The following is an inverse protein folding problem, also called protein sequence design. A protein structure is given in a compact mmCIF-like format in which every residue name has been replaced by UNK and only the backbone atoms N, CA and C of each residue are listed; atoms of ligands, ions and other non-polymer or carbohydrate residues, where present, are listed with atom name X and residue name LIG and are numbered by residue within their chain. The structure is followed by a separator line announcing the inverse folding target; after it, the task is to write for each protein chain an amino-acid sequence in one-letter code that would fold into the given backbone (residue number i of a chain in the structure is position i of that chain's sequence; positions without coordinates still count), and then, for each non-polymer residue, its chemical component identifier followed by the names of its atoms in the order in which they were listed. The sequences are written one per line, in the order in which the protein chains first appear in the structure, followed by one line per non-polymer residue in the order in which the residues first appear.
data_IF_105585817494
#
_entry.id   IF_105585817494
#
_cell.length_a   1.000
_cell.length_b   1.000
_cell.length_c   1.000
_cell.angle_alpha   90.00
_cell.angle_beta   90.00
_cell.angle_gamma   90.00
#
_symmetry.space_group_name_H-M   'P 1'
#
loop_
_entity.id
_entity.type
_entity.pdbx_description
1 polymer ?
#
# COMPACT_ATOMS: atom_id res chain seq x y z
N UNK A 1 -14.58 -15.81 5.46
CA UNK A 1 -13.53 -16.24 4.50
C UNK A 1 -12.66 -16.69 5.23
N UNK A 2 -11.64 -16.01 6.08
CA UNK A 2 -10.80 -16.65 6.71
C UNK A 2 -10.73 -17.82 7.69
N UNK A 3 -11.40 -18.33 8.02
CA UNK A 3 -12.06 -19.39 8.79
C UNK A 3 -11.18 -19.63 10.22
N UNK A 4 -10.89 -18.16 10.51
CA UNK A 4 -10.36 -18.08 12.35
C UNK A 4 -10.36 -17.14 13.11
N UNK A 5 -10.80 -17.69 14.27
CA UNK A 5 -11.44 -17.21 15.19
C UNK A 5 -9.97 -15.87 16.21
N UNK A 6 -8.47 -15.99 15.83
CA UNK A 6 -8.16 -15.50 16.61
C UNK A 6 -7.11 -14.20 15.98
N UNK A 7 -8.32 -13.51 15.20
CA UNK A 7 -7.75 -12.19 14.30
C UNK A 7 -8.03 -10.92 14.98
N UNK A 8 -7.21 -10.02 15.15
CA UNK A 8 -7.11 -8.86 15.97
C UNK A 8 -7.85 -8.03 14.97
N UNK A 9 -8.87 -6.93 15.46
CA UNK A 9 -8.96 -6.02 14.42
C UNK A 9 -8.90 -4.66 15.02
N UNK A 10 -7.84 -3.74 14.37
CA UNK A 10 -7.89 -2.52 15.28
C UNK A 10 -7.87 -1.00 13.47
N UNK A 11 -8.30 0.19 13.89
CA UNK A 11 -8.16 0.78 13.40
C UNK A 11 -7.13 1.98 13.20
N UNK A 12 -6.91 2.30 12.13
CA UNK A 12 -5.61 3.62 11.64
C UNK A 12 -5.36 4.01 10.37
N UNK A 13 -4.43 4.49 9.96
CA UNK A 13 -4.59 5.66 9.09
C UNK A 13 -4.33 4.70 7.85
N UNK A 14 -3.84 3.60 7.23
CA UNK A 14 -3.63 2.52 6.56
C UNK A 14 -3.89 0.93 6.85
N UNK A 15 -4.85 0.35 5.60
CA UNK A 15 -4.98 -0.73 6.05
C UNK A 15 -3.61 -1.51 5.67
N UNK A 16 -3.70 -2.68 6.84
CA UNK A 16 -2.07 -3.70 7.23
C UNK A 16 -2.71 -4.61 7.55
N UNK A 17 -1.66 -6.12 7.17
CA UNK A 17 -2.16 -7.20 7.96
C UNK A 17 -0.94 -7.67 8.52
N UNK A 18 -0.58 -8.11 9.73
CA UNK A 18 0.65 -8.16 10.37
C UNK A 18 0.62 -10.02 11.42
N UNK A 19 0.80 -10.56 10.97
CA UNK A 19 0.12 -12.24 11.81
C UNK A 19 -1.12 -12.48 11.67
N UNK A 20 -1.76 -11.99 12.63
CA UNK A 20 -3.31 -12.01 13.68
C UNK A 20 -4.01 -10.24 13.81
N UNK A 21 -3.00 -9.47 13.43
CA UNK A 21 -3.31 -8.02 13.52
C UNK A 21 -3.40 -7.51 12.56
N UNK A 22 -5.14 -7.70 11.86
CA UNK A 22 -5.46 -6.75 11.00
C UNK A 22 -5.78 -5.13 11.54
N UNK A 23 -5.27 -4.27 10.71
CA UNK A 23 -5.52 -2.71 10.98
C UNK A 23 -6.28 -2.45 9.50
N UNK A 24 -7.22 -1.92 9.78
CA UNK A 24 -8.44 -1.13 8.75
C UNK A 24 -8.11 -0.08 9.02
N UNK A 25 -8.65 0.68 7.78
CA UNK A 25 -8.83 2.41 7.68
C UNK A 25 -9.58 2.61 8.62
N UNK A 26 -9.23 4.35 9.52
CA UNK A 26 -10.72 4.98 10.40
C UNK A 26 -11.61 5.17 8.88
N UNK A 27 -13.08 4.77 9.85
CA UNK A 27 -14.18 5.06 8.98
C UNK A 27 -14.50 6.49 9.14
N UNK A 28 -14.88 7.12 8.48
CA UNK A 28 -15.71 8.75 8.62
C UNK A 28 -16.74 8.27 9.54
N UNK A 29 -17.55 9.09 10.37
CA UNK A 29 -18.40 9.43 11.12
C UNK A 29 -20.03 9.32 10.42
N UNK A 30 -19.81 9.94 9.14
CA UNK A 30 -21.02 9.83 8.42
C UNK A 30 -20.99 8.45 7.45
N UNK A 31 -20.16 7.29 7.48
CA UNK A 31 -19.61 6.30 6.92
C UNK A 31 -20.81 5.99 5.87
N UNK A 32 -20.56 7.21 4.51
CA UNK A 32 -21.45 6.27 3.66
C UNK A 32 -20.98 5.59 3.32
N UNK A 33 -22.44 4.59 2.15
CA UNK A 33 -21.88 3.19 1.87
C UNK A 33 -21.16 2.87 0.87
N UNK A 34 -20.42 3.88 -0.10
CA UNK A 34 -19.24 3.83 -0.81
C UNK A 34 -17.91 3.66 0.44
N UNK A 35 -17.85 3.78 1.10
CA UNK A 35 -16.81 3.54 2.50
C UNK A 35 -16.59 2.86 3.16
N UNK A 36 -18.92 1.97 3.34
CA UNK A 36 -18.29 0.99 3.55
C UNK A 36 -17.88 -0.13 2.53
N UNK A 37 -18.30 -0.19 1.48
CA UNK A 37 -17.79 -1.38 0.28
C UNK A 37 -16.28 -1.19 0.44
N UNK A 38 -15.73 -0.03 0.58
CA UNK A 38 -14.33 0.22 0.46
C UNK A 38 -13.27 -0.41 2.00
N UNK A 39 -14.27 -0.17 2.57
CA UNK A 39 -13.50 -0.73 4.17
C UNK A 39 -13.71 -2.43 4.24
N UNK A 40 -14.81 -2.93 3.96
CA UNK A 40 -15.08 -4.49 3.58
C UNK A 40 -14.28 -4.74 2.88
N UNK A 41 -13.95 -4.04 1.64
CA UNK A 41 -12.95 -4.71 0.47
C UNK A 41 -11.57 -4.68 1.58
N UNK A 42 -10.96 -3.45 1.83
CA UNK A 42 -9.60 -4.11 2.47
C UNK A 42 -9.93 -5.12 3.79
N UNK A 43 -10.77 -5.39 4.71
CA UNK A 43 -11.25 -6.62 4.92
C UNK A 43 -11.38 -8.02 4.73
N UNK A 44 -12.11 -7.83 3.27
CA UNK A 44 -11.74 -9.34 2.50
C UNK A 44 -10.44 -9.54 1.81
N UNK A 45 -9.86 -7.99 1.37
CA UNK A 45 -8.69 -8.51 0.91
C UNK A 45 -7.72 -9.12 2.18
N UNK A 46 -7.48 -8.79 3.27
CA UNK A 46 -6.99 -9.03 4.24
C UNK A 46 -7.10 -10.86 4.53
N UNK A 47 -8.34 -10.82 4.59
CA UNK A 47 -9.42 -12.16 4.68
C UNK A 47 -8.75 -13.40 4.08
N UNK A 48 -8.94 -13.10 2.63
CA UNK A 48 -8.10 -13.37 1.11
C UNK A 48 -7.08 -14.04 1.39
N UNK A 49 -5.89 -13.38 1.74
CA UNK A 49 -4.78 -13.63 2.00
C UNK A 49 -4.61 -14.24 3.63
N UNK A 50 -5.03 -13.85 4.53
CA UNK A 50 -5.15 -15.06 5.85
C UNK A 50 -5.51 -16.34 5.46
N UNK A 51 -6.39 -16.52 4.23
CA UNK A 51 -7.13 -18.14 4.03
C UNK A 51 -6.35 -18.84 2.76
N UNK A 52 -5.88 -17.97 1.66
CA UNK A 52 -5.06 -18.63 0.41
C UNK A 52 -3.65 -18.64 0.67
N UNK A 53 -2.86 -17.55 0.99
CA UNK A 53 -1.80 -17.54 1.04
C UNK A 53 -1.16 -18.26 2.06
N UNK A 54 0.14 -19.06 1.73
CA UNK A 54 1.29 -19.51 2.37
C UNK A 54 2.49 -19.25 2.43
N UNK A 55 2.97 -18.25 3.89
CA UNK A 55 3.94 -17.74 3.67
C UNK A 55 5.28 -18.35 3.31
N UNK A 56 5.68 -19.86 3.76
CA UNK A 56 6.43 -20.74 3.26
C UNK A 56 6.77 -20.72 2.01
N UNK A 57 6.03 -21.01 1.30
CA UNK A 57 5.89 -20.68 -0.19
C UNK A 57 6.41 -19.78 -0.49
N UNK A 58 5.82 -18.79 -0.24
CA UNK A 58 6.17 -17.45 -0.62
C UNK A 58 7.47 -16.91 -0.44
N UNK A 59 7.96 -16.80 1.08
CA UNK A 59 9.38 -16.80 1.49
C UNK A 59 10.64 -17.46 0.30
N UNK A 60 10.31 -18.84 0.18
CA UNK A 60 11.13 -19.93 -0.42
C UNK A 60 11.10 -19.35 -2.09
N UNK A 61 9.87 -18.44 -2.56
CA UNK A 61 9.86 -18.45 -4.17
C UNK A 61 10.13 -17.00 -4.53
N UNK A 62 10.11 -15.98 -3.38
CA UNK A 62 10.64 -14.73 -3.61
C UNK A 62 11.75 -14.11 -4.58
N UNK A 63 11.34 -13.48 -5.49
CA UNK A 63 12.54 -13.41 -6.30
C UNK A 63 13.65 -12.44 -5.39
N UNK A 64 15.00 -12.18 -5.78
CA UNK A 64 16.06 -10.89 -6.08
C UNK A 64 15.37 -9.87 -5.96
N UNK A 65 15.94 -8.65 -5.60
CA UNK A 65 15.48 -7.57 -6.07
C UNK A 65 14.16 -6.61 -5.74
N UNK A 66 14.13 -5.06 -5.64
CA UNK A 66 13.12 -4.66 -4.85
C UNK A 66 12.21 -4.70 -5.90
N UNK A 67 11.87 -4.13 -7.00
CA UNK A 67 10.85 -4.38 -7.64
C UNK A 67 10.40 -5.42 -8.47
N UNK A 68 11.05 -6.76 -8.63
CA UNK A 68 10.92 -7.74 -8.35
C UNK A 68 9.97 -8.49 -7.32
N UNK A 69 10.18 -8.25 -6.27
CA UNK A 69 9.36 -8.71 -5.25
C UNK A 69 8.00 -7.72 -5.04
N UNK A 70 8.05 -6.26 -5.64
CA UNK A 70 7.32 -5.79 -5.41
C UNK A 70 5.53 -5.94 -6.36
N UNK A 71 6.42 -6.62 -7.79
CA UNK A 71 5.82 -7.19 -8.72
C UNK A 71 4.90 -8.28 -7.99
N UNK A 72 6.10 -9.56 -7.27
CA UNK A 72 5.43 -10.99 -6.81
C UNK A 72 4.75 -10.47 -5.72
N UNK A 73 4.49 -9.50 -4.68
CA UNK A 73 3.65 -9.14 -3.81
C UNK A 73 2.31 -8.98 -4.60
N UNK A 74 2.24 -7.99 -5.40
CA UNK A 74 1.33 -7.63 -5.92
C UNK A 74 0.60 -8.62 -6.62
N UNK A 75 0.86 -9.61 -7.38
CA UNK A 75 0.99 -10.66 -8.08
C UNK A 75 0.33 -11.88 -7.13
N UNK A 76 0.65 -12.17 -5.95
CA UNK A 76 0.44 -12.99 -4.95
C UNK A 76 -1.29 -12.50 -4.09
N UNK A 77 -0.92 -11.11 -4.27
CA UNK A 77 -2.02 -10.60 -3.76
C UNK A 77 -3.69 -10.91 -4.70
N UNK A 78 -2.86 -10.63 -5.82
CA UNK A 78 -4.17 -10.50 -7.29
C UNK A 78 -4.64 -12.01 -7.45
N UNK A 79 -3.82 -13.12 -7.10
CA UNK A 79 -3.95 -14.57 -7.01
C UNK A 79 -5.15 -14.46 -6.02
N UNK A 80 -5.02 -14.38 -4.61
CA UNK A 80 -5.92 -14.27 -3.28
C UNK A 80 -7.00 -13.60 -3.83
N UNK A 81 -7.21 -12.38 -3.77
CA UNK A 81 -8.11 -11.92 -4.64
C UNK A 81 -9.21 -12.79 -5.51
N UNK A 82 -8.51 -13.13 -6.89
CA UNK A 82 -8.47 -13.83 -7.83
C UNK A 82 -9.69 -14.97 -7.16
N UNK A 83 -8.92 -15.76 -6.32
CA UNK A 83 -9.45 -16.86 -5.88
C UNK A 83 -11.15 -16.40 -4.83
N UNK A 84 -10.48 -15.71 -3.94
CA UNK A 84 -12.54 -15.07 -3.25
C UNK A 84 -13.18 -14.70 -4.27
N UNK A 85 -12.67 -13.53 -5.52
CA UNK A 85 -14.02 -13.20 -6.31
C UNK A 85 -14.79 -13.88 -7.00
N UNK A 86 -14.33 -15.34 -7.61
CA UNK A 86 -14.81 -16.28 -8.30
C UNK A 86 -16.12 -17.12 -7.21
N UNK A 87 -15.33 -16.59 -6.09
CA UNK A 87 -16.50 -18.10 -5.47
C UNK A 87 -17.42 -17.06 -4.84
N UNK A 88 -17.40 -15.40 -4.60
CA UNK A 88 -18.16 -14.50 -3.75
C UNK A 88 -18.32 -13.56 -4.48
N UNK A 89 -19.56 -13.31 -5.36
CA UNK A 89 -20.05 -12.14 -5.92
C UNK A 89 -19.60 -10.83 -5.03
N UNK A 90 -20.43 -11.02 -3.77
CA UNK A 90 -20.32 -9.66 -2.56
C UNK A 90 -18.77 -9.42 -2.43
N UNK A 91 -18.08 -10.24 -2.26
CA UNK A 91 -16.45 -10.01 -1.98
C UNK A 91 -16.00 -9.35 -3.63
N UNK A 92 -16.09 -9.89 -4.40
CA UNK A 92 -15.57 -9.13 -5.61
C UNK A 92 -16.58 -7.84 -5.73
N UNK A 93 -17.12 -7.29 -5.35
CA UNK A 93 -18.05 -5.78 -5.26
C UNK A 93 -17.08 -5.29 -4.43
N UNK A 94 -16.60 -5.75 -2.89
CA UNK A 94 -16.06 -5.10 -2.15
C UNK A 94 -14.98 -4.92 -2.48
N UNK A 95 -13.99 -5.80 -2.88
CA UNK A 95 -12.54 -5.76 -3.50
C UNK A 95 -12.43 -4.79 -4.97
N UNK A 96 -13.47 -4.44 -5.64
CA UNK A 96 -13.03 -3.53 -6.91
C UNK A 96 -13.75 -1.94 -5.92
N UNK A 97 -14.03 -1.75 -5.21
CA UNK A 97 -14.28 -0.52 -4.39
C UNK A 97 -13.18 -0.19 -3.67
N UNK A 98 -12.53 -1.28 -3.08
CA UNK A 98 -11.23 -0.75 -2.72
C UNK A 98 -10.01 -0.68 -3.18
N UNK A 99 -9.93 -2.03 -4.47
CA UNK A 99 -8.83 -1.36 -5.90
C UNK A 99 -9.02 0.33 -6.16
N UNK A 100 -10.52 0.48 -6.70
CA UNK A 100 -10.43 2.06 -6.76
C UNK A 100 -10.13 3.29 -6.01
N UNK A 101 -10.10 3.13 -4.55
CA UNK A 101 -9.94 3.90 -3.82
C UNK A 101 -8.35 3.63 -3.97
N UNK A 102 -7.30 2.78 -3.80
CA UNK A 102 -6.30 2.36 -3.75
C UNK A 102 -5.70 3.12 -4.79
N UNK A 103 -6.26 2.78 -6.22
CA UNK A 103 -5.73 3.84 -7.66
C UNK A 103 -5.55 5.67 -7.01
N UNK A 104 -6.87 5.64 -6.68
CA UNK A 104 -7.01 7.22 -6.23
C UNK A 104 -6.30 7.83 -5.67
N UNK A 105 -6.03 7.24 -4.67
CA UNK A 105 -5.28 7.41 -3.23
C UNK A 105 -3.81 7.61 -3.65
N UNK A 106 -3.36 6.50 -5.06
CA UNK A 106 -2.14 6.32 -5.43
C UNK A 106 -1.82 7.73 -6.36
N UNK A 107 -2.79 7.88 -6.77
CA UNK A 107 -3.30 9.49 -7.81
C UNK A 107 -3.39 8.81 -9.43
N UNK A 108 -3.32 7.99 -9.62
CA UNK A 108 -2.92 6.74 -11.04
C UNK A 108 -3.41 7.74 -12.33
N UNK A 109 -4.45 8.76 -11.65
CA UNK A 109 -5.64 9.38 -13.18
C UNK A 109 -4.26 10.57 -13.19
N UNK A 110 -3.60 11.37 -12.61
CA UNK A 110 -3.00 12.06 -12.94
C UNK A 110 -1.01 11.94 -13.78
N UNK A 111 -0.98 10.54 -14.02
CA UNK A 111 0.21 10.24 -14.31
C UNK A 111 0.01 10.39 -15.90
N UNK A 112 1.05 11.83 -15.95
CA UNK A 112 1.49 11.48 -17.55
C UNK A 112 1.81 10.97 -18.34
N UNK A 113 2.97 10.29 -17.64
CA UNK A 113 4.24 9.80 -18.65
C UNK A 113 4.69 8.68 -18.05
N UNK A 114 5.07 7.62 -18.71
CA UNK A 114 5.38 6.53 -18.09
C UNK A 114 6.38 6.32 -17.30
N UNK A 115 7.22 7.04 -16.97
CA UNK A 115 8.69 6.92 -16.33
C UNK A 115 8.00 7.05 -14.80
N UNK A 116 6.66 7.84 -14.60
CA UNK A 116 6.04 8.28 -13.33
C UNK A 116 5.48 7.19 -13.32
N UNK A 117 4.96 6.40 -14.09
CA UNK A 117 3.83 5.14 -13.65
C UNK A 117 4.88 3.48 -13.46
N UNK A 118 4.32 3.49 -11.82
CA UNK A 118 4.83 2.42 -11.28
C UNK A 118 4.61 1.34 -12.01
N UNK A 119 5.64 0.18 -12.62
CA UNK A 119 5.33 -1.16 -13.54
C UNK A 119 4.42 -1.75 -12.64
N UNK A 120 5.21 -2.27 -11.23
CA UNK A 120 4.72 -3.08 -10.52
C UNK A 120 3.35 -3.23 -10.05
N UNK A 121 2.26 -2.01 -10.48
CA UNK A 121 1.03 -1.65 -9.88
C UNK A 121 0.17 -1.24 -11.15
N UNK A 122 1.07 -1.58 -12.55
CA UNK A 122 0.79 -1.64 -13.83
C UNK A 122 0.23 -3.21 -14.16
N UNK A 123 1.11 -3.90 -13.61
CA UNK A 123 0.68 -5.26 -13.69
C UNK A 123 -0.02 -6.11 -12.94
N UNK A 124 -0.04 -5.33 -11.82
CA UNK A 124 -1.20 -6.25 -10.84
C UNK A 124 -2.63 -5.76 -11.66
N UNK A 125 -2.59 -4.32 -11.75
CA UNK A 125 -4.30 -3.94 -12.82
C UNK A 125 -3.99 -4.96 -13.92
N UNK A 126 -3.30 -5.23 -14.64
CA UNK A 126 -3.84 -5.84 -15.81
C UNK A 126 -3.82 -7.24 -15.84
N UNK A 127 -2.89 -8.15 -14.77
CA UNK A 127 -3.30 -9.72 -14.16
C UNK A 127 -4.76 -9.14 -13.65
N UNK A 128 -4.84 -8.25 -12.63
CA UNK A 128 -6.73 -8.32 -13.08
C UNK A 128 -7.69 -8.61 -13.17
N UNK A 129 -7.35 -7.47 -14.47
CA UNK A 129 -8.15 -7.63 -15.68
C UNK A 129 -8.21 -9.17 -16.13
N UNK A 130 -7.07 -9.77 -16.48
CA UNK A 130 -7.18 -11.01 -17.42
C UNK A 130 -7.87 -12.01 -16.22
N UNK A 131 -7.22 -12.30 -14.93
CA UNK A 131 -7.77 -12.87 -14.07
C UNK A 131 -9.58 -13.20 -13.79
N UNK A 132 -9.52 -11.87 -13.68
CA UNK A 132 -11.14 -11.73 -13.08
C UNK A 132 -12.13 -11.40 -14.30
N UNK A 133 -11.62 -11.06 -15.39
CA UNK A 133 -12.21 -10.38 -16.50
C UNK A 133 -12.72 -8.80 -16.04
N UNK A 134 -12.96 -8.61 -14.89
CA UNK A 134 -13.44 -6.67 -14.73
C UNK A 134 -12.80 -6.32 -15.21
N UNK A 135 -12.99 -4.97 -15.43
CA UNK A 135 -12.56 -3.82 -16.27
C UNK A 135 -11.80 -3.05 -15.06
N UNK A 136 -10.18 -2.25 -15.27
CA UNK A 136 -9.88 -1.47 -14.64
C UNK A 136 -10.66 -0.48 -13.90
N UNK A 137 -10.13 -0.05 -12.63
CA UNK A 137 -11.05 0.90 -11.91
C UNK A 137 -10.73 2.05 -12.72
N UNK A 138 -11.74 3.37 -12.99
CA UNK A 138 -11.71 4.46 -13.34
C UNK A 138 -10.47 4.88 -13.16
N UNK A 139 -10.02 5.79 -11.86
CA UNK A 139 -8.82 5.81 -11.45
C UNK A 139 -7.69 5.25 -11.77
N UNK A 140 -7.26 3.98 -11.93
CA UNK A 140 -6.22 3.30 -12.25
C UNK A 140 -6.30 3.15 -14.10
N UNK A 141 -7.47 3.50 -15.04
CA UNK A 141 -7.15 3.04 -16.19
C UNK A 141 -6.06 3.68 -17.30
N UNK A 142 -5.71 5.57 -16.20
CA UNK A 142 -4.70 5.69 -16.95
C UNK A 142 -3.54 5.26 -16.99
N UNK A 143 -2.85 4.42 -15.75
CA UNK A 143 -1.84 3.68 -15.87
C UNK A 143 -1.95 2.40 -16.65
N UNK A 144 -2.82 1.83 -16.99
CA UNK A 144 -2.60 0.57 -18.52
C UNK A 144 -2.98 1.43 -19.34
N UNK A 145 -3.48 2.22 -20.00
CA UNK A 145 -3.08 3.11 -21.17
C UNK A 145 -1.75 3.40 -21.61
N UNK A 146 -0.41 3.79 -20.46
CA UNK A 146 0.56 3.72 -20.56
C UNK A 146 1.45 2.06 -21.06
N UNK A 147 0.91 1.45 -20.27
CA UNK A 147 1.72 0.37 -20.12
C UNK A 147 1.08 -0.73 -20.99
N UNK A 148 -0.15 -1.15 -20.63
CA UNK A 148 -1.29 -2.23 -21.33
C UNK A 148 -0.65 -2.90 -22.44
N UNK A 149 -0.58 -1.97 -23.65
CA UNK A 149 0.07 -2.31 -25.07
C UNK A 149 1.65 -3.01 -24.66
N UNK A 150 2.59 -2.41 -23.97
CA UNK A 150 3.67 -3.26 -24.55
C UNK A 150 3.80 -4.45 -23.11
N UNK A 151 2.78 -4.41 -21.81
CA UNK A 151 2.77 -5.73 -21.04
C UNK A 151 1.94 -6.87 -21.87
N UNK A 152 0.85 -6.35 -22.26
CA UNK A 152 0.58 -7.27 -23.04
C UNK A 152 1.16 -8.27 -24.23
N UNK A 153 2.07 -7.77 -24.94
CA UNK A 153 3.18 -7.88 -25.95
C UNK A 153 4.09 -8.57 -25.19
N UNK A 154 4.54 -8.32 -24.25
CA UNK A 154 5.44 -9.01 -23.10
C UNK A 154 4.98 -10.12 -22.53
N UNK A 155 4.27 -10.35 -21.64
CA UNK A 155 3.80 -10.91 -20.97
C UNK A 155 2.32 -11.67 -20.83
N UNK A 156 1.26 -11.56 -21.85
CA UNK A 156 0.35 -11.56 -22.08
C UNK A 156 0.10 -13.09 -22.47
N UNK A 157 1.26 -14.03 -22.20
CA UNK A 157 0.73 -15.12 -22.46
C UNK A 157 1.00 -16.10 -21.21
N UNK A 158 2.11 -15.20 -20.35
CA UNK A 158 2.39 -15.49 -19.03
C UNK A 158 0.79 -15.63 -18.00
N UNK A 159 0.30 -14.45 -18.12
CA UNK A 159 -1.01 -14.05 -17.46
C UNK A 159 -1.69 -14.62 -17.83
N UNK A 160 -2.13 -15.54 -18.79
CA UNK A 160 -2.46 -17.09 -19.13
C UNK A 160 -2.26 -18.26 -18.61
N UNK A 161 -1.34 -18.42 -18.48
CA UNK A 161 -0.46 -19.30 -17.96
C UNK A 161 -0.90 -19.58 -16.16
N UNK A 162 -0.67 -17.89 -15.52
CA UNK A 162 -0.62 -17.58 -14.41
C UNK A 162 -2.11 -17.94 -13.59
N UNK A 163 -2.93 -17.47 -15.01
CA UNK A 163 -4.73 -18.24 -14.61
C UNK A 163 -5.07 -19.14 -14.36
N UNK A 164 -4.41 -20.31 -15.32
CA UNK A 164 -4.26 -22.02 -15.02
C UNK A 164 -3.77 -22.23 -13.88
N UNK A 165 -2.74 -21.37 -12.88
CA UNK A 165 -2.00 -21.60 -12.02
C UNK A 165 -2.61 -21.50 -10.46
N UNK A 166 -3.90 -20.67 -10.87
CA UNK A 166 -4.45 -19.66 -9.67
C UNK A 166 -4.66 -20.39 -8.59
N UNK A 167 -5.05 -21.66 -8.40
CA UNK A 167 -5.35 -22.58 -7.79
C UNK A 167 -4.14 -23.12 -6.73
N UNK A 168 -3.04 -23.14 -7.49
CA UNK A 168 -1.52 -23.98 -6.86
C UNK A 168 -1.05 -22.68 -6.60
N UNK A 169 -0.10 -22.23 -5.04
CA UNK A 169 0.59 -21.46 -4.98
C UNK A 169 2.28 -21.31 -5.44
N UNK A 170 2.39 -22.68 -5.09
CA UNK A 170 3.75 -22.90 -5.32
C UNK A 170 3.99 -22.93 -6.98
N UNK A 171 2.66 -23.42 -7.60
CA UNK A 171 3.35 -23.36 -9.30
C UNK A 171 3.15 -22.28 -9.72
N UNK A 172 2.07 -21.02 -9.25
CA UNK A 172 1.83 -19.98 -9.60
C UNK A 172 3.15 -18.74 -9.25
N UNK A 173 4.09 -19.45 -8.35
CA UNK A 173 4.74 -18.71 -7.98
C UNK A 173 6.01 -18.98 -8.67
N UNK A 174 5.95 -20.09 -9.43
CA UNK A 174 7.18 -20.49 -10.12
C UNK A 174 6.56 -19.97 -11.71
N UNK A 175 5.60 -19.88 -12.06
CA UNK A 175 4.89 -19.03 -13.72
C UNK A 175 5.52 -17.72 -13.65
N UNK A 176 5.10 -17.06 -12.12
CA UNK A 176 5.43 -15.50 -11.69
C UNK A 176 6.66 -14.85 -12.02
N UNK A 177 7.66 -16.27 -11.56
CA UNK A 177 9.17 -15.94 -11.94
C UNK A 177 9.77 -16.32 -13.08
N UNK A 178 8.88 -17.15 -14.26
CA UNK A 178 9.14 -16.68 -15.40
C UNK A 178 8.71 -15.27 -15.97
N UNK A 179 7.48 -14.98 -15.82
CA UNK A 179 6.86 -13.64 -15.83
C UNK A 179 8.25 -12.64 -15.50
N UNK A 180 8.81 -12.67 -14.71
CA UNK A 180 9.67 -11.68 -14.22
C UNK A 180 10.89 -11.66 -15.04
N UNK A 181 11.33 -12.88 -15.51
CA UNK A 181 12.54 -13.13 -16.56
C UNK A 181 12.25 -12.27 -17.99
N UNK A 182 10.47 -13.23 -18.04
CA UNK A 182 10.83 -12.31 -19.30
C UNK A 182 10.51 -10.37 -19.50
N UNK A 183 10.09 -10.30 -18.16
CA UNK A 183 10.11 -8.55 -17.64
C UNK A 183 11.45 -8.19 -17.69
N UNK A 184 12.64 -8.79 -17.92
CA UNK A 184 14.02 -8.48 -17.78
C UNK A 184 14.07 -8.34 -16.24
N UNK A 185 13.33 -8.68 -15.06
CA UNK A 185 13.14 -8.07 -13.58
C UNK A 185 13.83 -9.11 -13.05
N UNK A 186 14.21 -10.43 -13.19
CA UNK A 186 15.21 -11.74 -12.76
C UNK A 186 16.05 -12.01 -13.98
N UNK A 187 17.07 -12.43 -13.62
CA UNK A 187 18.10 -13.56 -14.51
C UNK A 187 17.52 -14.54 -14.71
N UNK A 188 17.57 -15.29 -15.68
CA UNK A 188 17.16 -16.89 -16.01
C UNK A 188 18.19 -17.56 -15.33
N UNK A 189 17.37 -18.22 -14.01
CA UNK A 189 18.21 -19.03 -13.09
C UNK A 189 17.93 -20.14 -14.43
N UNK A 190 19.50 -20.71 -14.87
CA UNK A 190 19.63 -21.91 -15.19
C UNK A 190 19.10 -23.35 -14.09
N UNK A 191 18.42 -24.26 -14.64
CA UNK A 191 18.64 -25.02 -13.11
C UNK A 191 19.43 -25.66 -12.59
N UNK A 192 20.92 -25.51 -12.82
CA UNK A 192 21.72 -25.49 -12.13
C UNK A 192 22.35 -24.97 -10.42
N UNK A 193 21.70 -24.02 -9.68
CA UNK A 193 21.76 -23.75 -8.47
C UNK A 193 21.04 -24.56 -7.46
N UNK A 194 20.26 -25.80 -7.22
CA UNK A 194 20.15 -26.55 -6.77
C UNK A 194 21.31 -27.28 -5.99
N UNK A 195 21.96 -27.02 -5.65
CA UNK A 195 23.35 -27.90 -4.94
C UNK A 195 23.86 -27.01 -3.93
N UNK A 196 24.00 -27.86 -2.71
CA UNK A 196 25.05 -27.60 -1.43
C UNK A 196 24.79 -25.78 -1.20
N UNK A 197 24.05 -25.93 0.12
CA UNK A 197 24.35 -25.15 1.59
C UNK A 197 24.71 -26.46 2.41
N UNK A 198 25.65 -27.32 2.21
CA UNK A 198 26.28 -27.90 3.37
C UNK A 198 27.58 -28.04 3.04
N UNK A 199 28.09 -27.14 3.73
CA UNK A 199 29.36 -27.22 4.63
C UNK A 199 29.20 -25.86 5.80
N UNK A 200 29.47 -25.97 6.94
CA UNK A 200 29.80 -25.06 8.41
C UNK A 200 30.55 -25.74 9.41
N UNK A 201 31.42 -27.04 9.23
CA UNK A 201 31.98 -28.02 10.53
C UNK A 201 33.53 -27.07 10.43
N UNK A 202 33.70 -26.61 11.32
CA UNK A 202 34.91 -26.93 12.48
C UNK A 202 35.94 -26.87 11.67
N UNK A 203 37.20 -25.98 11.55
CA UNK A 203 38.56 -26.73 12.05
C UNK A 203 39.39 -25.63 12.04
N UNK A 204 40.64 -25.54 13.47
CA UNK A 204 41.39 -24.50 13.64
C UNK A 204 42.76 -25.10 13.47
N UNK A 205 43.28 -24.12 13.30
CA UNK A 205 44.94 -24.44 14.10
C UNK A 205 45.52 -23.95 12.46
N UNK A 206 46.78 -23.55 12.51
CA UNK A 206 47.68 -22.74 13.18
C UNK A 206 49.23 -21.68 12.81
N UNK A 207 49.68 -20.81 13.59
CA UNK A 207 50.97 -20.69 13.42
C UNK A 207 51.00 -19.44 12.80
N UNK A 208 51.76 -18.03 12.63
CA UNK A 208 53.26 -17.91 13.93
C UNK A 208 53.73 -16.40 13.73
N UNK A 209 54.22 -15.92 14.04
CA UNK A 209 54.82 -16.07 15.29
C UNK A 209 55.13 -14.35 15.90
N UNK A 210 55.45 -14.25 17.12
CA UNK A 210 56.12 -13.03 17.74
C UNK A 210 56.12 -11.99 18.17
N UNK A 211 55.92 -10.85 19.06
CA UNK A 211 56.99 -10.63 19.80
C UNK A 211 56.45 -9.64 20.99
N UNK A 212 56.20 -10.33 22.16
CA UNK A 212 57.51 -9.58 23.22
C UNK A 212 56.67 -8.56 24.53
N UNK A 213 56.15 -9.21 25.81
CA UNK A 213 56.26 -8.53 27.00
C UNK A 213 55.40 -7.01 27.18
N UNK A 214 54.80 -6.68 28.46
CA UNK A 214 54.70 -7.27 29.75
C UNK A 214 53.61 -6.42 30.43
N UNK A 215 52.86 -6.87 31.31
CA UNK A 215 52.69 -6.40 32.01
C UNK A 215 51.11 -5.00 32.57
N UNK A 216 49.68 -6.02 33.06
CA UNK A 216 49.03 -5.58 34.11
C UNK A 216 48.72 -4.14 34.58
N UNK A 217 47.73 -4.34 35.11
CA UNK A 217 47.03 -2.91 36.05
C UNK A 217 46.20 -1.72 35.36
N UNK A 218 44.93 -1.84 35.47
CA UNK A 218 43.55 -1.10 36.08
C UNK A 218 44.20 0.17 36.39
N UNK A 219 42.77 0.83 36.13
CA UNK A 219 42.09 1.59 36.69
C UNK A 219 42.28 3.13 36.78
N UNK A 220 41.52 3.88 36.39
CA UNK A 220 41.76 5.39 36.12
C UNK A 220 40.53 5.99 35.35
N UNK A 221 39.51 6.47 35.65
CA UNK A 221 38.91 7.97 35.30
C UNK A 221 39.56 9.24 34.67
N UNK A 222 39.55 9.47 33.60
CA UNK A 222 38.84 10.92 33.68
C UNK A 222 38.47 11.46 32.31
N UNK A 223 37.52 12.54 32.02
CA UNK A 223 37.25 12.84 31.03
C UNK A 223 38.49 13.98 30.15
N UNK A 224 38.08 14.84 29.12
CA UNK A 224 38.11 15.83 28.39
C UNK A 224 39.98 15.81 27.83
N UNK A 225 39.64 15.88 26.43
CA UNK A 225 40.04 16.84 25.66
C UNK A 225 39.53 16.55 23.65
N UNK A 226 38.42 16.95 23.25
CA UNK A 226 39.33 18.33 22.45
C UNK A 226 40.08 18.04 20.94
N UNK A 227 39.61 18.84 19.72
CA UNK A 227 39.07 19.93 19.75
C UNK A 227 39.45 19.65 17.56
N UNK A 228 38.24 20.23 17.35
CA UNK A 228 38.80 21.27 16.02
C UNK A 228 37.15 22.00 15.36
N UNK A 229 37.66 22.91 15.13
CA UNK A 229 37.05 24.11 15.59
C UNK A 229 36.70 25.45 14.95
N UNK A 230 36.43 26.55 14.75
CA UNK A 230 35.98 27.54 14.21
C UNK A 230 34.94 28.24 13.83
N UNK A 231 34.15 28.99 14.52
CA UNK A 231 33.85 30.52 14.44
C UNK A 231 33.28 30.43 12.93
N UNK A 232 31.87 31.79 13.87
CA UNK A 232 32.18 33.41 14.53
C UNK A 232 30.90 33.81 15.24
N UNK A 233 30.70 34.01 16.34
CA UNK A 233 30.65 35.20 16.66
C UNK A 233 29.88 36.30 15.64
N UNK A 234 28.86 37.03 15.44
CA UNK A 234 28.56 38.17 15.87
C UNK A 234 27.37 38.52 16.62
N UNK A 235 27.43 40.01 16.93
CA UNK A 235 26.67 39.97 18.80
C UNK A 235 25.92 41.64 18.15
N UNK A 236 25.56 41.56 19.35
CA UNK A 236 24.38 42.88 19.72
C UNK A 236 23.22 43.14 18.97
N UNK A 237 23.06 44.15 19.00
CA UNK A 237 21.90 44.66 20.57
C UNK A 237 21.27 45.85 19.92
N UNK A 238 19.65 46.23 21.19
CA UNK A 238 19.78 47.49 20.95
C UNK A 238 18.34 48.32 20.30
N UNK A 239 17.15 47.72 21.38
CA UNK A 239 16.33 48.97 21.19
C UNK A 239 15.28 49.79 20.26
N UNK A 240 13.64 49.25 20.99
CA UNK A 240 12.96 50.69 21.05
C UNK A 240 12.03 50.98 19.85
N UNK A 241 10.89 50.86 19.71
CA UNK A 241 9.56 51.68 19.39
C UNK A 241 8.14 51.66 19.84
N UNK A 242 7.80 52.34 20.64
CA UNK A 242 6.39 51.87 20.69
C UNK A 242 5.12 51.97 19.36
N UNK A 243 4.29 51.57 19.41
CA UNK A 243 2.61 52.42 19.48
C UNK A 243 1.62 51.57 19.88
N UNK A 244 1.29 51.82 20.87
CA UNK A 244 -0.46 52.40 21.33
C UNK A 244 -1.78 52.01 20.23
N UNK A 245 -2.29 50.89 20.91
CA UNK A 245 -3.87 51.00 21.73
C UNK A 245 -4.60 52.52 21.79
N UNK A 246 -6.22 51.81 21.50
CA UNK A 246 -7.48 52.44 21.37
C UNK A 246 -8.35 52.27 20.01
N UNK A 247 -9.60 51.60 20.21
CA UNK A 247 -10.48 52.07 21.71
C UNK A 247 -11.37 51.24 20.81
N UNK A 248 -12.56 50.21 21.95
CA UNK A 248 -13.78 50.42 22.85
C UNK A 248 -14.75 51.21 21.57
N UNK A 249 -15.79 50.37 21.84
CA UNK A 249 -17.63 50.76 21.45
C UNK A 249 -18.47 49.50 21.51
N UNK A 250 -19.24 48.90 22.70
CA UNK A 250 -20.25 48.72 22.79
C UNK A 250 -21.40 49.68 22.41
N UNK A 251 -22.24 49.25 22.43
CA UNK A 251 -24.17 49.37 22.36
C UNK A 251 -24.39 48.36 22.20
N UNK A 252 -25.40 47.82 22.48
CA UNK A 252 -26.54 47.14 22.37
C UNK A 252 -28.24 47.86 21.30
N UNK A 253 -28.71 47.12 20.77
CA UNK A 253 -30.52 47.54 20.91
C UNK A 253 -31.04 46.85 19.57
N UNK A 254 -32.16 46.12 20.54
CA UNK A 254 -33.28 45.05 20.22
C UNK A 254 -33.90 45.58 19.13
N UNK A 255 -35.06 44.72 17.99
CA UNK A 255 -35.87 44.39 16.71
C UNK A 255 -36.11 45.70 16.70
N UNK A 256 -37.19 45.81 14.91
CA UNK A 256 -37.74 46.54 14.20
C UNK A 256 -38.96 45.30 13.50
N UNK A 257 -39.88 45.34 13.73
CA UNK A 257 -41.26 44.87 12.87
C UNK A 257 -41.27 45.57 11.61
N UNK A 258 -42.10 44.87 10.77
CA UNK A 258 -42.37 45.15 9.43
C UNK A 258 -43.22 44.56 8.67
N UNK A 259 -44.64 44.39 9.17
CA UNK A 259 -45.74 43.96 8.11
C UNK A 259 -46.17 44.18 7.08
N UNK A 260 -46.81 43.74 6.79
CA UNK A 260 -47.44 44.38 4.95
C UNK A 260 -47.19 43.55 4.03
N UNK A 261 -47.75 42.29 2.73
CA UNK A 261 -49.16 42.13 2.58
C UNK A 261 -49.29 42.68 1.46
N UNK A 262 -49.76 41.18 0.63
CA UNK A 262 -50.49 41.59 -0.85
C UNK A 262 -49.80 40.35 -1.92
N UNK A 263 -50.56 39.52 -2.28
CA UNK A 263 -51.93 39.26 -2.35
C UNK A 263 -51.65 37.87 -3.02
N UNK A 264 -53.02 36.90 -3.01
CA UNK A 264 -52.93 35.60 -3.05
C UNK A 264 -53.20 35.09 -5.10
N UNK A 265 -53.62 33.76 -5.08
CA UNK A 265 -54.21 33.40 -5.91
C UNK A 265 -52.84 32.63 -6.99
N UNK A 266 -53.14 31.26 -7.50
CA UNK A 266 -53.98 30.10 -7.65
C UNK A 266 -53.71 28.48 -7.43
N UNK A 267 -54.79 27.80 -7.31
CA UNK A 267 -54.81 26.83 -6.77
C UNK A 267 -54.16 25.45 -7.91
N UNK A 268 -53.88 24.45 -7.54
CA UNK A 268 -54.52 23.03 -7.71
C UNK A 268 -53.56 21.91 -7.63
N UNK A 269 -53.78 20.92 -6.26
CA UNK A 269 -53.01 19.45 -6.69
C UNK A 269 -54.35 18.68 -7.16
N UNK A 270 -54.08 17.82 -7.97
CA UNK A 270 -54.55 16.33 -8.18
C UNK A 270 -54.72 15.28 -7.23
N UNK A 271 -55.52 14.99 -6.45
CA UNK A 271 -55.61 13.97 -5.75
C UNK A 271 -56.62 12.88 -6.75
N UNK A 272 -56.18 11.66 -6.83
CA UNK A 272 -57.29 10.28 -6.99
C UNK A 272 -57.39 9.75 -8.19
N UNK A 273 -56.86 8.41 -8.17
CA UNK A 273 -56.62 7.51 -9.65
C UNK A 273 -57.30 6.16 -8.51
N UNK A 274 -58.38 5.55 -8.87
CA UNK A 274 -59.35 4.39 -9.17
C UNK A 274 -60.55 4.30 -8.82
N UNK A 275 -61.19 3.15 -9.40
CA UNK A 275 -61.28 2.12 -10.01
C UNK A 275 -61.88 2.66 -11.35
#
# INVERSE_FOLDING_TARGET
IAERDDITVNFGAEARLVDTQARLPVPSRDLPNSEVAQLRGEADAMALKLRYHDNDVHARRAPPGDLARDVFEIMEQVRVETLGARRMAGVASNLDAAMEERCRAKGFERIADREDAPLADAIGLLARQHMRGAPAPESGRRLLELWGPWLEDKIGADLEALQAAVEDQEKYAQTLNQLLVHLELMDEVGESDSQDSQDGEENAEESSDETGEADADADGVSAEMDGMPSSEMDDADGEDTEQSMAEMGEEEMMPGSGEEEGDQSDRRRPEGFLP
#
